data_IF_669462099084
#
_entry.id   IF_669462099084
#
_cell.length_a   1.000
_cell.length_b   1.000
_cell.length_c   1.000
_cell.angle_alpha   90.00
_cell.angle_beta   90.00
_cell.angle_gamma   90.00
#
_symmetry.space_group_name_H-M   'P 1'
#
loop_
_entity.id
_entity.type
_entity.pdbx_description
1 polymer ?
#
# COMPACT_ATOMS: atom_id res chain seq x y z
N UNK A 1 8.23 -65.82 -16.26
CA UNK A 1 7.22 -65.44 -15.46
C UNK A 1 6.47 -64.97 -15.76
N UNK A 2 4.86 -64.81 -15.82
CA UNK A 2 3.50 -63.91 -15.52
C UNK A 2 3.43 -63.00 -16.64
N UNK A 3 2.77 -63.27 -17.78
CA UNK A 3 1.59 -62.86 -17.93
C UNK A 3 0.99 -61.42 -17.26
N UNK A 4 1.18 -60.56 -17.97
CA UNK A 4 -0.19 -60.25 -19.39
C UNK A 4 -1.69 -59.80 -18.44
N UNK A 5 -1.96 -59.04 -18.85
CA UNK A 5 -3.10 -59.16 -19.98
C UNK A 5 -3.69 -57.56 -20.34
N UNK A 6 -4.14 -57.22 -21.51
CA UNK A 6 -4.97 -56.79 -22.78
C UNK A 6 -6.09 -57.43 -22.67
N UNK A 7 -7.48 -56.69 -22.83
CA UNK A 7 -8.43 -57.54 -23.20
C UNK A 7 -9.31 -56.42 -24.05
N UNK A 8 -9.14 -57.02 -24.92
CA UNK A 8 -10.53 -56.23 -26.29
C UNK A 8 -11.88 -55.96 -26.29
N UNK A 9 -12.27 -55.70 -27.01
CA UNK A 9 -13.67 -54.90 -27.05
C UNK A 9 -14.13 -55.76 -28.38
N UNK A 10 -15.74 -56.07 -28.01
CA UNK A 10 -16.39 -56.26 -29.41
C UNK A 10 -17.05 -58.20 -28.80
N UNK A 11 -18.30 -57.78 -28.84
CA UNK A 11 -19.80 -57.83 -29.44
C UNK A 11 -21.36 -58.61 -29.22
N UNK A 12 -22.26 -58.17 -29.12
CA UNK A 12 -23.25 -59.26 -29.20
C UNK A 12 -24.32 -58.29 -29.04
N UNK A 13 -25.54 -58.19 -29.74
CA UNK A 13 -26.83 -57.99 -29.84
C UNK A 13 -27.90 -58.90 -29.61
N UNK A 14 -28.99 -59.53 -29.38
CA UNK A 14 -29.88 -60.11 -29.46
C UNK A 14 -31.42 -59.16 -28.55
N UNK A 15 -32.16 -59.35 -29.08
CA UNK A 15 -33.73 -59.09 -29.12
C UNK A 15 -34.54 -60.04 -27.82
N UNK A 16 -35.58 -60.29 -27.24
CA UNK A 16 -36.46 -60.42 -27.08
C UNK A 16 -37.78 -60.79 -26.05
N UNK A 17 -38.90 -59.82 -26.21
CA UNK A 17 -40.22 -60.18 -25.58
C UNK A 17 -40.51 -59.27 -24.14
N UNK A 18 -41.85 -59.04 -23.98
CA UNK A 18 -42.80 -58.79 -23.97
C UNK A 18 -43.19 -59.50 -22.34
N UNK A 19 -43.37 -58.68 -21.12
CA UNK A 19 -44.62 -59.07 -20.65
C UNK A 19 -44.85 -58.00 -19.72
N UNK A 20 -46.51 -57.69 -19.54
CA UNK A 20 -46.88 -56.80 -19.09
C UNK A 20 -47.92 -56.44 -17.70
N UNK A 21 -47.92 -56.42 -17.29
CA UNK A 21 -49.14 -55.27 -16.11
C UNK A 21 -48.52 -55.79 -14.82
N UNK A 22 -48.61 -54.62 -14.31
CA UNK A 22 -49.51 -54.21 -13.10
C UNK A 22 -49.39 -52.88 -12.30
N UNK A 23 -50.63 -52.19 -12.81
CA UNK A 23 -50.89 -50.59 -12.16
C UNK A 23 -51.09 -50.99 -10.59
N UNK A 24 -50.34 -50.25 -9.83
CA UNK A 24 -50.80 -50.08 -8.55
C UNK A 24 -50.70 -48.54 -8.50
N UNK A 25 -52.46 -48.21 -7.66
CA UNK A 25 -52.53 -46.75 -7.43
C UNK A 25 -51.76 -46.25 -6.35
N UNK A 26 -51.13 -44.69 -7.11
CA UNK A 26 -50.50 -43.68 -5.71
C UNK A 26 -51.63 -43.28 -4.64
N UNK A 27 -51.53 -43.91 -3.75
CA UNK A 27 -51.90 -43.41 -2.08
C UNK A 27 -51.08 -42.71 -1.92
N UNK A 28 -52.05 -41.44 -1.54
CA UNK A 28 -51.26 -40.31 -0.80
C UNK A 28 -51.18 -40.31 0.73
N UNK A 29 -49.84 -40.33 1.05
CA UNK A 29 -49.34 -39.68 2.23
C UNK A 29 -48.17 -39.08 2.66
N UNK A 30 -49.03 -37.73 2.42
CA UNK A 30 -47.78 -36.42 2.14
C UNK A 30 -47.13 -36.62 3.73
N UNK A 31 -45.77 -37.03 3.99
CA UNK A 31 -45.01 -36.98 5.07
C UNK A 31 -44.39 -35.50 5.07
N UNK A 32 -44.87 -34.66 5.73
CA UNK A 32 -44.06 -32.85 5.52
C UNK A 32 -43.35 -33.50 6.37
N UNK A 33 -41.99 -33.28 5.50
CA UNK A 33 -40.70 -33.34 6.92
C UNK A 33 -40.53 -31.69 6.74
N UNK A 34 -40.86 -31.92 8.00
CA UNK A 34 -40.40 -30.60 8.55
C UNK A 34 -39.21 -30.45 9.15
N UNK A 35 -38.17 -30.46 7.61
CA UNK A 35 -36.84 -30.07 8.37
C UNK A 35 -36.50 -28.61 9.47
N UNK A 36 -36.29 -28.76 10.18
CA UNK A 36 -35.64 -27.79 11.22
C UNK A 36 -34.95 -26.97 10.76
N UNK A 37 -34.92 -25.82 9.76
CA UNK A 37 -34.33 -25.16 8.69
C UNK A 37 -33.52 -24.62 10.50
N UNK A 38 -32.23 -24.68 10.68
CA UNK A 38 -31.94 -24.48 11.50
C UNK A 38 -31.26 -22.48 11.32
N UNK A 39 -31.86 -21.59 11.81
CA UNK A 39 -32.09 -20.75 12.11
C UNK A 39 -30.46 -20.79 11.76
N UNK A 40 -29.87 -20.11 11.02
CA UNK A 40 -28.69 -19.58 11.31
C UNK A 40 -28.96 -17.98 11.85
N UNK A 41 -29.34 -17.36 13.19
CA UNK A 41 -29.77 -16.71 13.91
C UNK A 41 -28.55 -15.71 13.90
N UNK A 42 -28.53 -14.78 12.84
CA UNK A 42 -27.62 -13.29 13.01
C UNK A 42 -28.36 -12.87 14.72
N UNK A 43 -26.93 -13.00 15.49
CA UNK A 43 -26.89 -12.57 17.08
C UNK A 43 -27.27 -11.25 16.64
N UNK A 44 -28.29 -10.43 16.49
CA UNK A 44 -28.13 -8.89 16.30
C UNK A 44 -28.49 -8.12 17.62
N UNK A 45 -27.85 -7.13 18.00
CA UNK A 45 -27.78 -6.13 19.24
C UNK A 45 -29.31 -5.91 19.29
N UNK A 46 -29.58 -6.38 20.52
CA UNK A 46 -30.71 -5.81 21.25
C UNK A 46 -30.78 -4.17 21.33
N UNK A 47 -32.50 -3.99 20.21
CA UNK A 47 -32.42 -2.16 20.01
C UNK A 47 -32.28 -1.69 21.05
N UNK A 48 -32.46 -2.03 22.98
CA UNK A 48 -32.58 -1.38 24.02
C UNK A 48 -31.00 -1.22 24.43
N UNK A 49 -29.93 -2.15 23.83
CA UNK A 49 -28.44 -1.79 24.33
C UNK A 49 -28.15 -1.05 22.98
N UNK A 50 -28.49 -1.00 21.79
CA UNK A 50 -27.70 -0.11 21.44
C UNK A 50 -28.17 1.63 21.47
N UNK A 51 -29.67 1.66 22.10
CA UNK A 51 -29.89 3.08 22.34
C UNK A 51 -29.20 3.27 23.63
N UNK A 52 -29.29 2.67 24.76
CA UNK A 52 -28.32 2.89 25.97
C UNK A 52 -27.04 3.27 25.56
N UNK A 53 -26.46 2.89 24.48
CA UNK A 53 -25.04 3.24 24.31
C UNK A 53 -24.72 4.52 23.85
N UNK A 54 -26.15 4.51 22.99
CA UNK A 54 -25.82 5.90 22.18
C UNK A 54 -26.00 7.02 22.85
N UNK A 55 -27.37 6.89 23.56
CA UNK A 55 -27.26 7.84 25.03
C UNK A 55 -25.95 8.03 25.78
N UNK A 56 -25.39 6.77 26.29
CA UNK A 56 -24.63 7.32 27.05
C UNK A 56 -23.31 8.27 26.46
N UNK A 57 -23.06 7.73 25.51
CA UNK A 57 -21.91 8.55 24.00
C UNK A 57 -22.47 10.13 23.73
N UNK A 58 -23.07 10.11 23.73
CA UNK A 58 -24.30 11.25 23.43
C UNK A 58 -23.78 12.22 24.79
N UNK A 59 -24.03 11.83 25.89
CA UNK A 59 -23.52 12.44 27.23
C UNK A 59 -22.88 12.95 27.63
N UNK A 60 -21.30 12.06 27.08
CA UNK A 60 -20.14 12.17 27.40
C UNK A 60 -19.70 13.09 26.14
N UNK A 61 -19.99 13.14 24.97
CA UNK A 61 -19.72 13.80 23.79
C UNK A 61 -19.99 14.70 23.75
N UNK A 62 -21.29 15.29 24.10
CA UNK A 62 -22.46 15.96 23.88
C UNK A 62 -22.89 16.24 22.28
N UNK A 63 -22.39 15.16 21.50
CA UNK A 63 -22.58 14.59 20.05
C UNK A 63 -24.60 14.39 20.14
N UNK A 64 -25.35 15.44 19.43
CA UNK A 64 -26.90 14.53 19.50
C UNK A 64 -26.59 13.23 19.44
N UNK A 65 -27.76 12.05 20.25
CA UNK A 65 -27.82 11.12 19.80
C UNK A 65 -27.98 10.87 17.98
N UNK A 66 -28.97 11.66 17.47
CA UNK A 66 -29.35 11.47 16.20
C UNK A 66 -28.03 11.65 14.73
N UNK A 67 -26.77 11.85 15.67
CA UNK A 67 -25.92 11.91 14.65
C UNK A 67 -24.69 10.18 14.71
N UNK A 68 -25.16 9.81 16.15
CA UNK A 68 -24.45 8.41 16.52
C UNK A 68 -25.50 7.19 15.87
N UNK A 69 -24.29 6.69 15.25
CA UNK A 69 -24.61 5.53 14.79
C UNK A 69 -23.97 4.23 14.86
N UNK A 70 -24.70 2.90 15.05
CA UNK A 70 -24.03 1.23 15.90
C UNK A 70 -23.47 0.93 14.42
N UNK A 71 -22.09 1.20 13.85
CA UNK A 71 -21.29 0.83 13.05
C UNK A 71 -21.12 -0.80 13.20
N UNK A 72 -20.90 -1.63 13.80
CA UNK A 72 -20.45 -2.94 13.89
C UNK A 72 -20.82 -3.17 15.67
N UNK A 73 -21.27 -4.46 15.71
CA UNK A 73 -21.81 -4.97 17.12
C UNK A 73 -21.20 -6.82 17.04
N UNK A 74 -20.41 -6.78 17.63
CA UNK A 74 -19.87 -8.91 17.65
C UNK A 74 -20.52 -9.00 18.81
N UNK A 75 -20.98 -10.21 19.67
CA UNK A 75 -21.30 -10.90 20.63
C UNK A 75 -19.35 -11.22 21.43
N UNK A 76 -18.88 -11.14 22.47
CA UNK A 76 -17.98 -11.55 23.21
C UNK A 76 -18.07 -11.64 24.57
N UNK A 77 -17.05 -12.25 25.11
CA UNK A 77 -16.96 -12.63 26.35
C UNK A 77 -15.97 -12.30 27.21
N UNK A 78 -16.20 -11.61 28.07
CA UNK A 78 -15.17 -10.59 28.97
C UNK A 78 -14.80 -11.21 29.95
N UNK A 79 -13.47 -11.00 30.45
CA UNK A 79 -12.60 -11.87 31.73
C UNK A 79 -13.66 -11.54 33.07
N UNK A 80 -13.95 -10.50 33.35
CA UNK A 80 -14.35 -10.09 34.71
C UNK A 80 -15.21 -9.20 34.92
N UNK A 81 -16.11 -8.93 35.75
CA UNK A 81 -17.19 -7.92 36.31
C UNK A 81 -17.20 -6.72 35.70
N UNK A 82 -16.09 -6.31 35.14
CA UNK A 82 -15.31 -4.92 34.61
C UNK A 82 -15.64 -5.10 33.00
N UNK A 83 -15.72 -6.19 32.25
CA UNK A 83 -15.73 -6.31 31.16
C UNK A 83 -14.19 -6.00 30.55
N UNK A 84 -13.27 -6.40 31.64
CA UNK A 84 -11.82 -6.16 31.13
C UNK A 84 -11.01 -4.59 31.02
N UNK A 85 -12.14 -4.02 31.58
CA UNK A 85 -11.53 -2.47 31.52
C UNK A 85 -11.47 -1.74 33.37
N UNK A 86 -11.28 -2.53 33.99
CA UNK A 86 -11.03 -2.15 35.54
C UNK A 86 -10.44 -0.73 35.30
N UNK A 87 -11.12 -0.14 36.06
CA UNK A 87 -10.20 1.46 36.88
C UNK A 87 -9.34 1.26 37.82
N UNK A 88 -8.55 1.95 38.08
CA UNK A 88 -7.82 2.18 39.20
C UNK A 88 -7.82 1.90 40.72
N UNK A 89 -7.79 0.95 41.04
CA UNK A 89 -8.63 0.78 42.52
C UNK A 89 -10.23 -0.18 42.94
N UNK A 90 -10.35 -0.35 41.15
CA UNK A 90 -11.75 -1.13 40.91
C UNK A 90 -11.73 -2.11 41.61
N UNK A 91 -12.83 -3.02 41.94
CA UNK A 91 -12.76 -4.08 42.77
C UNK A 91 -13.78 -5.07 41.18
N UNK A 92 -13.12 -5.99 40.60
CA UNK A 92 -14.37 -6.56 40.01
C UNK A 92 -14.20 -8.35 40.18
N UNK A 93 -15.38 -8.37 39.92
CA UNK A 93 -15.55 -10.22 40.05
C UNK A 93 -15.24 -10.95 39.19
N UNK A 94 -14.41 -12.26 39.64
CA UNK A 94 -13.55 -12.89 38.32
C UNK A 94 -14.32 -13.51 37.73
N UNK A 95 -15.21 -13.74 37.67
CA UNK A 95 -16.55 -14.64 37.09
C UNK A 95 -16.28 -14.29 35.45
N UNK A 96 -16.73 -14.70 34.50
CA UNK A 96 -16.69 -14.59 33.05
C UNK A 96 -17.75 -13.91 32.62
N UNK A 97 -17.91 -13.39 31.83
CA UNK A 97 -19.24 -12.27 31.43
C UNK A 97 -19.40 -12.14 30.13
N UNK A 98 -20.86 -12.57 29.67
CA UNK A 98 -21.34 -12.73 28.13
C UNK A 98 -21.57 -11.19 27.80
N UNK A 99 -21.25 -11.32 26.54
CA UNK A 99 -21.68 -9.41 26.54
C UNK A 99 -21.28 -9.39 24.87
N UNK A 100 -21.23 -7.99 24.53
CA UNK A 100 -21.04 -7.52 23.02
C UNK A 100 -20.03 -6.25 23.34
N UNK A 101 -19.12 -6.42 22.36
CA UNK A 101 -18.40 -5.32 21.72
C UNK A 101 -19.18 -4.60 20.61
N UNK A 102 -19.35 -3.27 20.74
CA UNK A 102 -20.40 -2.17 19.96
C UNK A 102 -19.61 -1.53 19.64
N UNK A 103 -19.50 -1.02 18.28
CA UNK A 103 -18.75 -0.01 17.64
C UNK A 103 -19.81 0.99 17.35
N UNK A 104 -19.54 2.10 17.88
CA UNK A 104 -20.47 3.38 17.38
C UNK A 104 -19.83 4.63 16.48
N UNK A 105 -20.25 5.32 15.49
CA UNK A 105 -19.21 6.32 15.18
C UNK A 105 -20.81 7.55 15.00
N UNK A 106 -20.10 8.74 14.44
CA UNK A 106 -20.43 10.23 14.33
C UNK A 106 -20.31 10.18 12.90
N UNK A 107 -19.45 9.51 12.06
CA UNK A 107 -19.05 9.52 10.78
C UNK A 107 -17.78 9.64 10.41
N UNK A 108 -16.88 10.69 11.52
CA UNK A 108 -15.54 10.80 12.07
C UNK A 108 -14.62 9.78 12.56
N UNK A 109 -15.25 9.40 13.40
CA UNK A 109 -14.82 8.97 14.94
C UNK A 109 -15.78 7.69 14.98
N UNK A 110 -14.91 7.16 15.76
CA UNK A 110 -15.52 4.94 15.78
C UNK A 110 -15.03 5.24 17.50
N UNK A 111 -16.10 5.15 18.41
CA UNK A 111 -15.92 4.75 19.65
C UNK A 111 -16.61 3.55 19.90
N UNK A 112 -15.36 2.40 20.84
CA UNK A 112 -15.48 0.89 21.59
C UNK A 112 -16.47 1.16 22.58
N UNK A 113 -17.33 0.56 22.98
CA UNK A 113 -17.81 0.28 23.97
C UNK A 113 -17.58 -1.49 24.04
N UNK A 114 -18.08 -1.90 25.61
CA UNK A 114 -17.93 -3.26 26.19
C UNK A 114 -19.53 -3.39 26.85
N UNK A 115 -20.24 -4.23 26.57
CA UNK A 115 -21.60 -4.30 27.94
C UNK A 115 -21.31 -5.56 27.65
N UNK A 116 -22.40 -6.28 29.12
CA UNK A 116 -22.63 -7.70 29.10
C UNK A 116 -24.30 -7.72 28.39
N UNK A 117 -24.90 -8.56 28.92
CA UNK A 117 -26.08 -9.37 27.49
C UNK A 117 -27.29 -9.01 27.53
N UNK A 118 -27.17 -7.88 29.04
CA UNK A 118 -28.30 -6.91 29.48
C UNK A 118 -28.33 -5.70 29.26
N UNK A 119 -27.20 -5.42 28.42
CA UNK A 119 -26.77 -3.78 28.58
C UNK A 119 -26.84 -2.94 29.86
N UNK A 120 -26.50 -3.77 30.87
CA UNK A 120 -26.81 -3.52 32.32
C UNK A 120 -25.35 -2.60 32.80
N UNK A 121 -24.79 -3.14 32.28
CA UNK A 121 -22.67 -2.54 32.36
C UNK A 121 -22.45 -2.14 31.38
N UNK A 122 -22.52 -1.26 31.40
CA UNK A 122 -21.88 -0.20 30.09
C UNK A 122 -20.11 0.43 30.19
N UNK A 123 -19.26 0.28 29.55
CA UNK A 123 -17.57 0.89 29.53
C UNK A 123 -17.20 1.11 27.86
N UNK A 124 -17.14 2.43 28.26
CA UNK A 124 -16.39 2.82 27.07
C UNK A 124 -14.68 2.52 26.58
N UNK A 125 -13.74 1.80 25.79
CA UNK A 125 -12.82 1.19 25.88
C UNK A 125 -12.14 2.43 25.23
N UNK A 126 -12.30 3.25 24.39
CA UNK A 126 -11.41 4.48 23.92
C UNK A 126 -12.22 5.81 23.45
N UNK A 127 -12.87 6.12 24.95
CA UNK A 127 -13.53 7.57 25.29
C UNK A 127 -12.25 8.37 24.43
N UNK A 128 -11.49 9.02 25.36
CA UNK A 128 -10.61 9.39 25.22
C UNK A 128 -10.08 10.19 23.85
N UNK A 129 -9.43 9.32 23.22
CA UNK A 129 -8.94 9.07 21.95
C UNK A 129 -9.61 8.00 21.30
N UNK A 130 -10.81 8.35 20.05
CA UNK A 130 -11.30 7.07 19.57
C UNK A 130 -10.71 7.01 17.90
N UNK A 131 -11.00 6.13 17.93
CA UNK A 131 -10.44 5.73 16.74
C UNK A 131 -10.98 6.88 15.51
N UNK A 132 -10.17 7.95 14.30
CA UNK A 132 -10.53 8.49 13.61
C UNK A 132 -10.71 7.56 12.28
N UNK A 133 -12.15 7.65 11.74
CA UNK A 133 -12.32 7.10 10.10
C UNK A 133 -11.95 7.90 9.22
N UNK A 134 -11.44 6.60 8.14
CA UNK A 134 -10.89 7.32 6.87
C UNK A 134 -12.39 8.13 6.42
N UNK A 135 -12.42 9.74 5.72
CA UNK A 135 -13.44 9.98 5.02
C UNK A 135 -13.68 8.75 3.85
N UNK A 136 -14.96 8.48 3.50
CA UNK A 136 -15.46 7.39 2.45
C UNK A 136 -14.71 8.14 0.87
N UNK A 137 -14.69 9.37 0.90
CA UNK A 137 -14.61 10.51 -0.20
C UNK A 137 -13.35 9.94 -0.44
N UNK A 138 -12.27 9.74 0.28
CA UNK A 138 -10.93 9.58 0.52
C UNK A 138 -10.43 8.55 -0.20
N UNK A 139 -11.67 7.36 0.59
CA UNK A 139 -11.34 6.07 0.69
C UNK A 139 -11.88 5.77 -0.82
N UNK A 140 -12.77 5.93 -1.54
CA UNK A 140 -13.09 5.54 -2.89
C UNK A 140 -12.54 6.66 -4.08
N UNK A 141 -11.45 7.32 -3.41
CA UNK A 141 -10.86 7.99 -4.53
C UNK A 141 -9.38 7.05 -4.92
N UNK A 142 -9.24 6.69 -3.71
CA UNK A 142 -8.02 5.82 -3.80
C UNK A 142 -8.29 4.62 -4.07
N UNK A 143 -9.28 3.66 -3.69
CA UNK A 143 -9.78 2.69 -4.61
C UNK A 143 -10.21 2.46 -6.11
N UNK A 144 -10.42 3.90 -6.54
CA UNK A 144 -11.03 4.24 -7.67
C UNK A 144 -9.54 4.05 -8.94
N UNK A 145 -8.34 5.05 -8.28
CA UNK A 145 -6.76 4.71 -8.70
C UNK A 145 -6.57 3.59 -8.53
N UNK A 146 -6.61 3.13 -7.61
CA UNK A 146 -5.70 1.81 -7.66
C UNK A 146 -6.34 0.54 -8.68
N UNK A 147 -8.07 0.60 -8.80
CA UNK A 147 -8.48 -0.24 -9.80
C UNK A 147 -8.12 0.25 -10.91
N UNK A 148 -7.85 1.37 -11.79
CA UNK A 148 -7.35 2.12 -12.84
C UNK A 148 -6.04 1.60 -12.91
N UNK A 149 -5.06 1.44 -11.81
CA UNK A 149 -3.61 1.28 -12.35
C UNK A 149 -3.51 0.01 -12.85
N UNK A 150 -4.78 -1.26 -11.29
CA UNK A 150 -3.83 -2.55 -11.34
C UNK A 150 -5.33 -3.35 -12.59
N UNK A 151 -6.06 -2.44 -13.09
CA UNK A 151 -7.23 -3.95 -13.54
C UNK A 151 -7.90 -4.25 -13.06
N UNK A 152 -7.86 -4.38 -11.46
CA UNK A 152 -8.83 -4.91 -10.82
C UNK A 152 -9.61 -4.32 -10.32
N UNK A 153 -11.32 -5.43 -10.06
CA UNK A 153 -12.43 -4.39 -9.98
C UNK A 153 -12.51 -4.29 -8.26
N UNK A 154 -13.21 -2.75 -8.14
CA UNK A 154 -13.01 -2.11 -6.85
C UNK A 154 -13.40 -2.70 -5.76
N UNK A 155 -14.60 -3.73 -6.03
CA UNK A 155 -14.78 -4.93 -5.06
C UNK A 155 -13.87 -5.77 -4.27
N UNK A 156 -12.63 -5.75 -5.28
CA UNK A 156 -11.80 -7.13 -4.87
C UNK A 156 -10.42 -6.11 -4.33
N UNK A 157 -10.73 -4.90 -4.61
CA UNK A 157 -9.87 -4.08 -3.43
C UNK A 157 -9.81 -4.16 -2.16
N UNK A 158 -8.82 -4.11 -1.08
CA UNK A 158 -9.08 -3.47 0.28
C UNK A 158 -7.98 -2.69 0.54
N UNK A 159 -8.55 -1.63 1.46
CA UNK A 159 -7.60 -0.58 2.35
C UNK A 159 -7.32 -1.64 3.53
N UNK A 160 -6.11 -2.07 3.41
CA UNK A 160 -4.88 -2.48 4.80
C UNK A 160 -5.21 -1.83 5.84
N UNK A 161 -4.61 -0.46 5.48
CA UNK A 161 -4.13 0.52 6.61
C UNK A 161 -4.63 1.92 6.29
N UNK A 162 -5.11 2.65 7.25
CA UNK A 162 -5.61 3.91 7.09
C UNK A 162 -5.10 4.94 8.55
N UNK A 163 -4.31 5.41 8.57
CA UNK A 163 -3.92 6.30 9.77
C UNK A 163 -3.78 7.49 9.73
N UNK A 164 -4.26 8.56 10.77
CA UNK A 164 -4.05 9.94 10.55
C UNK A 164 -2.69 10.21 10.69
N UNK A 165 -1.73 11.03 9.87
CA UNK A 165 -0.16 11.52 9.86
C UNK A 165 -0.68 13.18 10.03
N UNK A 166 0.30 13.77 10.32
CA UNK A 166 1.08 15.23 9.95
C UNK A 166 2.28 15.23 8.48
N UNK A 167 1.95 15.80 7.99
CA UNK A 167 3.18 16.11 6.86
C UNK A 167 3.82 16.95 7.24
N UNK A 168 4.97 16.83 6.39
CA UNK A 168 6.10 18.31 6.48
C UNK A 168 5.68 19.61 6.17
N UNK A 169 4.76 19.21 4.53
CA UNK A 169 4.61 20.33 3.39
C UNK A 169 3.33 20.41 3.26
N UNK A 170 2.49 21.05 2.24
CA UNK A 170 0.97 20.96 1.69
C UNK A 170 0.97 20.19 0.49
N UNK A 171 2.53 19.80 0.23
CA UNK A 171 2.78 18.51 -0.23
C UNK A 171 2.53 17.08 -0.04
N UNK A 172 2.72 17.30 1.33
CA UNK A 172 2.54 15.56 1.74
C UNK A 172 3.72 14.82 2.35
N UNK A 173 4.68 15.91 2.19
CA UNK A 173 5.80 15.55 2.07
C UNK A 173 6.69 14.58 0.84
N UNK A 174 5.59 15.15 -0.48
CA UNK A 174 6.18 14.49 -1.85
C UNK A 174 6.12 15.26 -2.41
N UNK A 175 7.22 17.07 -2.21
CA UNK A 175 7.12 18.15 -2.83
C UNK A 175 8.28 17.72 -3.85
N UNK A 176 9.54 17.33 -3.55
CA UNK A 176 10.91 17.56 -3.72
C UNK A 176 11.18 18.99 -3.86
N UNK A 177 12.42 19.47 -4.51
CA UNK A 177 12.89 21.04 -5.01
C UNK A 177 11.81 21.66 -5.95
N UNK A 178 10.82 20.73 -6.84
CA UNK A 178 9.82 21.55 -7.70
C UNK A 178 8.95 21.87 -7.55
N UNK A 179 8.40 22.12 -6.66
CA UNK A 179 6.97 22.47 -5.99
C UNK A 179 6.76 23.60 -5.41
N UNK A 180 6.29 24.68 -5.67
CA UNK A 180 5.93 25.70 -4.49
C UNK A 180 5.55 25.23 -3.68
N UNK A 181 5.63 24.04 -3.01
CA UNK A 181 4.71 23.44 -1.89
C UNK A 181 5.12 24.48 -0.42
N UNK A 182 3.64 24.87 0.05
CA UNK A 182 3.57 25.89 1.52
C UNK A 182 4.42 24.61 2.24
N UNK A 183 5.26 25.36 3.05
CA UNK A 183 6.00 24.57 4.23
C UNK A 183 5.02 24.96 5.72
N UNK A 184 4.40 24.43 5.18
CA UNK A 184 3.08 24.18 6.43
C UNK A 184 2.70 22.50 6.74
N UNK A 185 2.88 22.20 7.65
CA UNK A 185 2.39 21.35 8.71
C UNK A 185 1.11 20.74 8.24
N UNK A 186 0.62 20.07 7.60
CA UNK A 186 -0.84 19.40 6.75
C UNK A 186 -1.14 18.28 7.34
N UNK A 187 -1.98 18.09 8.56
CA UNK A 187 -2.75 17.04 8.72
C UNK A 187 -3.46 16.52 7.75
N UNK A 188 -3.83 14.75 7.56
CA UNK A 188 -4.03 13.96 6.28
C UNK A 188 -3.97 12.59 6.95
N UNK A 189 -3.82 11.79 5.68
CA UNK A 189 -4.37 10.36 5.88
C UNK A 189 -3.28 9.56 5.29
N UNK A 190 -2.18 8.97 6.31
CA UNK A 190 -1.63 7.59 5.19
C UNK A 190 -2.49 6.15 4.84
N UNK A 191 -2.55 5.88 3.59
CA UNK A 191 -3.31 4.71 3.01
C UNK A 191 -2.56 3.91 2.66
N UNK A 192 -3.14 2.18 2.96
CA UNK A 192 -2.24 1.55 2.46
C UNK A 192 -3.13 0.71 2.10
N UNK A 193 -2.69 0.07 0.62
CA UNK A 193 -3.94 -0.86 -0.25
C UNK A 193 -2.98 -1.93 -0.63
N UNK A 194 -3.36 -2.79 -0.20
CA UNK A 194 -2.72 -4.19 -0.89
C UNK A 194 -3.57 -4.87 -1.88
N UNK A 195 -2.78 -5.33 -3.13
CA UNK A 195 -3.32 -5.65 -4.42
C UNK A 195 -2.70 -6.89 -4.46
N UNK A 196 -3.11 -8.06 -5.23
CA UNK A 196 -2.10 -9.28 -5.64
C UNK A 196 -0.70 -9.07 -5.52
N UNK A 197 -0.15 -8.21 -6.29
CA UNK A 197 0.73 -7.65 -6.70
C UNK A 197 1.95 -6.32 -6.72
N UNK A 198 1.16 -5.77 -5.32
CA UNK A 198 1.47 -4.39 -4.63
C UNK A 198 1.32 -3.85 -3.85
N UNK A 199 2.01 -3.43 -2.98
CA UNK A 199 1.34 -2.77 -1.74
C UNK A 199 1.79 -0.93 -1.99
N UNK A 200 0.54 -0.28 -2.08
CA UNK A 200 0.25 1.14 -2.71
C UNK A 200 0.02 1.92 -1.43
N UNK A 201 1.25 2.81 -1.27
CA UNK A 201 0.74 3.95 -0.15
C UNK A 201 0.61 5.05 -1.02
N UNK A 202 -0.53 5.67 -0.36
CA UNK A 202 -1.29 6.70 -0.97
C UNK A 202 -1.34 7.93 0.77
N UNK A 203 -0.85 9.26 0.38
CA UNK A 203 -1.43 10.55 1.35
C UNK A 203 -1.99 11.19 0.55
N UNK A 204 -2.69 11.65 1.62
CA UNK A 204 -3.69 13.13 1.46
C UNK A 204 -3.80 13.63 2.60
N UNK A 205 -4.04 14.78 2.58
CA UNK A 205 -4.51 16.02 3.26
C UNK A 205 -5.90 15.52 3.94
N UNK A 206 -5.97 16.53 4.79
CA UNK A 206 -7.09 15.92 5.80
C UNK A 206 -9.12 15.64 5.22
N UNK A 207 -8.92 16.98 4.12
CA UNK A 207 -10.23 16.92 3.48
C UNK A 207 -10.53 15.67 2.04
N UNK A 208 -9.10 15.23 1.15
CA UNK A 208 -9.02 15.06 0.06
C UNK A 208 -8.59 15.64 -0.75
N UNK A 209 -8.41 16.72 -0.99
CA UNK A 209 -8.33 18.06 -1.52
C UNK A 209 -7.07 17.08 -2.39
N UNK A 210 -5.92 17.02 -1.44
CA UNK A 210 -4.39 16.52 -1.81
C UNK A 210 -4.82 15.16 -1.78
N UNK A 211 -4.57 14.37 -2.59
CA UNK A 211 -3.98 12.69 -2.70
C UNK A 211 -2.80 12.44 -3.60
N UNK A 212 -1.76 11.65 -3.16
CA UNK A 212 -0.79 11.85 -4.06
C UNK A 212 -0.68 10.31 -3.73
N UNK A 213 0.13 9.47 -4.82
CA UNK A 213 0.82 7.90 -4.62
C UNK A 213 1.78 8.28 -4.22
N UNK A 214 2.38 7.55 -2.96
CA UNK A 214 3.85 7.82 -2.65
C UNK A 214 4.36 6.49 -3.12
N UNK A 215 4.77 6.93 -4.39
CA UNK A 215 5.85 5.99 -5.13
C UNK A 215 7.13 5.18 -4.47
N UNK A 216 7.43 6.04 -3.63
CA UNK A 216 8.56 5.93 -2.59
C UNK A 216 8.19 4.59 -1.70
N UNK A 217 7.30 4.84 -0.52
CA UNK A 217 6.48 3.83 -0.30
C UNK A 217 6.07 2.38 -0.66
N UNK A 218 5.69 2.80 -1.55
CA UNK A 218 5.00 1.77 -2.64
C UNK A 218 5.92 0.77 -2.80
N UNK A 219 5.40 -0.47 -2.55
CA UNK A 219 6.52 -1.78 -3.25
C UNK A 219 5.69 -3.20 -4.12
N UNK A 220 6.09 -3.95 -4.87
CA UNK A 220 5.47 -5.43 -5.51
C UNK A 220 5.45 -6.20 -3.89
N UNK A 221 4.46 -6.99 -3.79
CA UNK A 221 3.99 -8.05 -3.10
C UNK A 221 4.83 -9.03 -3.56
N UNK A 222 5.78 -9.95 -2.97
CA UNK A 222 6.19 -11.30 -3.22
C UNK A 222 8.06 -11.30 -3.59
N UNK A 223 8.37 -10.10 -3.83
CA UNK A 223 9.50 -9.58 -4.35
C UNK A 223 9.85 -9.63 -2.92
N UNK A 224 10.89 -10.46 -2.51
CA UNK A 224 12.01 -10.58 -1.34
C UNK A 224 12.82 -9.20 -1.57
N UNK A 225 12.59 -8.43 -0.80
CA UNK A 225 14.02 -7.34 -0.99
C UNK A 225 15.18 -7.50 -0.78
N UNK A 226 15.59 -7.74 -2.00
CA UNK A 226 16.67 -7.73 -2.28
C UNK A 226 17.28 -6.86 -1.93
N UNK A 227 18.18 -7.44 -0.99
CA UNK A 227 19.08 -6.00 0.15
C UNK A 227 19.95 -5.69 -0.92
N UNK A 228 20.05 -3.96 -0.66
CA UNK A 228 21.08 -3.81 -2.06
C UNK A 228 22.87 -3.78 -1.62
N UNK A 229 23.00 -4.82 -2.97
CA UNK A 229 24.12 -5.15 -3.21
C UNK A 229 25.38 -4.18 -3.11
N UNK A 230 26.35 -4.76 -3.62
CA UNK A 230 28.32 -3.84 -3.26
C UNK A 230 27.82 -4.10 -5.07
N UNK A 231 28.08 -2.56 -5.64
CA UNK A 231 29.02 -2.71 -6.97
C UNK A 231 30.18 -3.82 -7.04
N UNK A 232 30.52 -4.66 -8.02
CA UNK A 232 31.90 -5.24 -8.62
C UNK A 232 33.17 -4.25 -8.87
N UNK A 233 34.15 -4.54 -8.14
CA UNK A 233 35.12 -3.46 -8.34
C UNK A 233 35.59 -3.35 -9.92
N UNK A 234 35.40 -3.96 -10.32
CA UNK A 234 35.98 -4.20 -12.18
C UNK A 234 34.49 -3.78 -13.01
N UNK A 235 33.50 -3.61 -12.35
CA UNK A 235 32.10 -3.08 -13.07
C UNK A 235 32.12 -1.28 -12.16
N UNK A 236 32.90 -1.37 -11.57
CA UNK A 236 33.18 0.65 -11.18
C UNK A 236 32.98 1.30 -12.53
N UNK A 237 32.35 2.16 -12.35
CA UNK A 237 32.37 3.35 -13.92
C UNK A 237 34.05 3.92 -13.74
N UNK A 238 34.74 4.87 -14.55
CA UNK A 238 35.90 5.31 -13.71
C UNK A 238 35.49 6.48 -13.29
N UNK A 239 36.88 6.53 -11.71
CA UNK A 239 36.43 7.99 -11.05
C UNK A 239 36.03 9.21 -12.12
N UNK A 240 35.14 9.92 -10.85
CA UNK A 240 34.66 11.31 -11.69
C UNK A 240 35.79 12.02 -11.00
N UNK A 241 36.10 12.97 -11.90
CA UNK A 241 37.07 13.82 -12.07
C UNK A 241 36.76 14.51 -10.80
N UNK A 242 38.07 15.63 -10.36
CA UNK A 242 37.77 16.30 -9.13
C UNK A 242 36.92 17.72 -9.60
N UNK A 243 36.60 18.02 -10.29
CA UNK A 243 35.81 19.16 -11.08
C UNK A 243 34.68 18.66 -11.12
N UNK A 244 33.70 17.70 -11.60
CA UNK A 244 32.92 17.02 -11.81
C UNK A 244 32.04 16.94 -10.16
N UNK A 245 30.68 17.70 -10.31
CA UNK A 245 29.57 17.55 -9.01
C UNK A 245 29.18 16.22 -8.63
N UNK A 246 28.40 15.84 -10.12
CA UNK A 246 27.69 14.87 -9.74
C UNK A 246 27.62 14.50 -11.77
N UNK A 247 27.69 13.31 -11.46
CA UNK A 247 27.43 12.45 -12.82
C UNK A 247 26.47 11.21 -13.04
N UNK A 248 25.98 11.21 -14.22
CA UNK A 248 24.59 9.81 -14.48
C UNK A 248 25.26 9.12 -15.41
N UNK A 249 24.80 7.75 -15.34
CA UNK A 249 25.49 7.21 -16.86
C UNK A 249 24.26 6.31 -16.65
N UNK A 250 23.74 6.32 -17.72
CA UNK A 250 22.78 5.44 -18.25
C UNK A 250 22.81 4.42 -19.25
N UNK A 251 22.75 3.06 -19.14
CA UNK A 251 23.35 2.17 -20.33
C UNK A 251 22.19 1.30 -20.18
N UNK A 252 21.59 0.91 -21.65
CA UNK A 252 21.21 -0.56 -21.73
C UNK A 252 20.21 0.00 -22.65
N UNK A 253 18.85 -1.33 -22.34
CA UNK A 253 17.62 -1.01 -23.36
C UNK A 253 17.26 -1.46 -24.37
N UNK A 254 16.92 -1.92 -25.58
CA UNK A 254 16.92 -2.55 -26.70
C UNK A 254 17.84 -1.64 -27.77
N UNK A 255 17.68 -0.56 -27.56
CA UNK A 255 19.05 0.62 -28.46
C UNK A 255 20.22 -0.10 -28.08
N UNK A 256 20.60 -0.17 -26.89
CA UNK A 256 22.33 -0.58 -26.42
C UNK A 256 22.79 0.81 -26.18
N UNK A 257 22.05 2.34 -25.85
CA UNK A 257 22.61 3.18 -26.27
C UNK A 257 23.73 3.36 -24.66
N UNK A 258 24.83 4.23 -24.40
CA UNK A 258 25.01 4.85 -23.10
C UNK A 258 24.68 6.40 -22.89
N UNK A 259 24.48 6.88 -22.04
CA UNK A 259 24.20 8.22 -22.67
C UNK A 259 24.77 8.45 -20.72
N UNK A 260 26.10 9.78 -20.87
CA UNK A 260 26.65 9.94 -19.88
C UNK A 260 25.94 11.70 -19.66
N UNK A 261 25.54 12.06 -18.57
CA UNK A 261 25.34 13.33 -17.67
C UNK A 261 25.65 14.24 -16.70
N UNK A 262 27.02 14.94 -17.75
CA UNK A 262 28.03 15.16 -15.94
C UNK A 262 27.82 16.88 -15.91
N UNK A 263 27.62 17.15 -14.34
CA UNK A 263 27.47 18.37 -13.88
C UNK A 263 28.60 18.83 -13.24
N UNK A 264 29.46 20.09 -14.06
CA UNK A 264 30.65 20.27 -13.73
C UNK A 264 30.84 21.01 -12.52
N UNK A 265 32.13 21.79 -12.28
CA UNK A 265 31.94 22.51 -10.71
C UNK A 265 32.11 24.14 -11.07
N UNK A 266 31.99 23.95 -12.76
CA UNK A 266 31.41 25.44 -13.33
C UNK A 266 30.41 25.43 -13.64
N UNK A 267 29.18 24.39 -13.16
CA UNK A 267 27.81 24.74 -13.76
C UNK A 267 27.64 24.25 -15.24
N UNK A 268 28.58 24.26 -16.04
CA UNK A 268 28.10 23.23 -16.88
C UNK A 268 27.72 22.08 -16.77
N UNK A 269 26.31 21.36 -17.65
CA UNK A 269 25.75 20.57 -18.07
C UNK A 269 25.88 20.11 -19.10
N UNK A 270 26.50 18.76 -19.03
CA UNK A 270 27.28 18.29 -20.78
C UNK A 270 26.59 16.68 -20.48
N UNK A 271 26.29 16.35 -21.69
CA UNK A 271 25.55 15.26 -21.96
C UNK A 271 26.90 14.51 -23.37
N UNK A 272 27.73 13.23 -23.08
CA UNK A 272 28.04 12.44 -24.10
C UNK A 272 27.12 11.64 -24.29
N UNK A 273 26.78 10.83 -25.93
CA UNK A 273 25.89 9.67 -26.08
C UNK A 273 27.36 8.72 -26.46
N UNK A 274 27.23 7.28 -26.45
CA UNK A 274 27.96 6.35 -27.25
C UNK A 274 27.11 5.42 -27.92
N UNK A 275 26.90 5.73 -28.87
CA UNK A 275 25.84 4.47 -29.40
C UNK A 275 26.31 3.17 -29.50
N UNK A 276 25.34 2.17 -29.84
CA UNK A 276 25.72 0.61 -30.42
C UNK A 276 26.93 0.60 -31.06
N UNK A 277 26.91 1.13 -31.92
CA UNK A 277 28.43 1.02 -33.34
C UNK A 277 29.09 2.16 -32.96
N UNK A 278 29.59 2.02 -31.65
CA UNK A 278 30.72 3.45 -31.30
C UNK A 278 30.91 4.82 -31.55
N UNK A 279 30.01 5.21 -32.28
CA UNK A 279 30.08 6.20 -32.44
C UNK A 279 29.52 7.33 -31.16
N UNK A 280 30.04 8.06 -30.72
CA UNK A 280 30.21 9.04 -29.93
C UNK A 280 29.95 10.37 -30.35
N UNK A 281 29.14 11.00 -29.53
CA UNK A 281 28.91 12.62 -29.79
C UNK A 281 28.61 13.33 -28.27
N UNK A 282 28.93 14.71 -27.87
CA UNK A 282 28.80 15.27 -26.92
C UNK A 282 28.13 16.64 -27.36
N UNK A 283 27.69 17.17 -26.20
CA UNK A 283 26.70 18.35 -26.20
C UNK A 283 26.69 19.38 -25.18
N UNK A 284 26.77 20.46 -24.92
CA UNK A 284 26.41 20.90 -23.61
C UNK A 284 24.83 21.06 -23.59
N UNK A 285 24.30 20.42 -22.20
CA UNK A 285 22.56 20.66 -22.13
C UNK A 285 22.14 22.07 -22.07
N UNK A 286 22.78 22.57 -20.79
CA UNK A 286 22.48 23.50 -20.15
C UNK A 286 23.75 24.68 -19.15
N UNK A 287 23.26 25.60 -18.50
CA UNK A 287 24.52 26.29 -17.91
C UNK A 287 23.59 26.50 -16.44
N UNK A 288 23.89 25.68 -15.64
CA UNK A 288 23.44 25.64 -14.01
C UNK A 288 23.95 27.34 -13.79
N UNK A 289 23.34 28.01 -12.83
CA UNK A 289 24.00 28.98 -12.54
C UNK A 289 24.14 28.84 -10.89
N UNK A 290 24.99 29.43 -10.41
CA UNK A 290 26.01 29.45 -9.14
C UNK A 290 24.81 28.90 -8.05
N UNK A 291 23.55 30.13 -8.09
CA UNK A 291 22.35 29.32 -6.77
C UNK A 291 22.06 27.93 -6.60
N UNK A 292 21.64 27.29 -8.67
CA UNK A 292 21.63 26.38 -8.55
C UNK A 292 22.08 25.01 -8.11
N UNK A 293 23.78 25.50 -8.82
CA UNK A 293 24.69 24.46 -8.12
C UNK A 293 25.27 24.23 -6.94
N UNK A 294 25.16 25.35 -5.92
CA UNK A 294 25.23 25.59 -4.78
C UNK A 294 24.19 24.78 -3.71
N UNK A 295 22.71 24.76 -4.22
CA UNK A 295 21.72 23.92 -4.09
C UNK A 295 21.98 22.65 -4.11
N UNK A 296 22.21 22.32 -5.08
CA UNK A 296 22.71 20.97 -5.34
C UNK A 296 23.29 20.38 -5.05
N UNK A 297 24.48 20.97 -4.35
CA UNK A 297 26.05 20.18 -3.74
C UNK A 297 25.33 20.40 -2.49
N UNK A 298 24.86 21.33 -2.03
CA UNK A 298 24.02 21.26 -0.40
C UNK A 298 23.45 20.23 -0.18
N UNK A 299 22.18 20.01 -1.24
CA UNK A 299 21.31 18.82 -1.21
C UNK A 299 22.20 17.65 -1.24
N UNK A 300 23.27 17.01 -2.12
CA UNK A 300 24.04 16.02 -1.90
C UNK A 300 24.68 15.67 -0.60
N UNK A 301 25.22 16.78 0.52
CA UNK A 301 25.60 16.64 1.21
C UNK A 301 24.85 16.52 2.80
N UNK A 302 23.66 17.36 2.42
CA UNK A 302 22.54 17.11 3.26
C UNK A 302 21.78 15.57 3.70
N UNK A 303 21.67 15.11 1.81
CA UNK A 303 21.15 13.88 1.81
C UNK A 303 22.46 12.38 2.06
N UNK A 304 23.26 12.77 2.38
CA UNK A 304 24.25 11.97 3.02
C UNK A 304 25.02 10.88 1.95
N UNK A 305 25.08 11.78 0.21
CA UNK A 305 24.43 11.07 -0.64
C UNK A 305 26.00 9.79 -1.07
N UNK A 306 27.17 10.54 -0.20
CA UNK A 306 28.75 9.27 0.39
C UNK A 306 28.55 7.72 0.94
N UNK A 307 27.03 7.84 1.88
CA UNK A 307 26.91 6.89 2.60
C UNK A 307 26.16 5.54 1.32
N UNK A 308 25.97 6.12 0.36
CA UNK A 308 25.65 5.21 -1.01
C UNK A 308 27.08 4.69 -2.14
N UNK A 309 28.29 5.09 -1.44
CA UNK A 309 29.04 4.65 -2.15
C UNK A 309 29.06 2.69 -2.34
N UNK A 310 29.43 2.16 -3.82
CA UNK A 310 29.85 1.40 -3.99
C UNK A 310 28.10 0.52 -3.54
N UNK A 311 27.18 0.87 -3.40
CA UNK A 311 25.45 0.20 -3.30
C UNK A 311 25.23 -0.06 -4.70
N UNK A 312 24.55 -1.43 -4.91
CA UNK A 312 23.69 -1.96 -5.99
C UNK A 312 22.42 -2.16 -5.70
N UNK A 313 21.47 -1.62 -6.20
CA UNK A 313 19.89 -1.87 -6.47
C UNK A 313 19.85 -3.25 -7.48
N UNK A 314 19.93 -4.33 -7.75
CA UNK A 314 20.14 -4.94 -8.71
C UNK A 314 18.51 -5.39 -8.96
N UNK A 315 18.18 -5.21 -10.72
CA UNK A 315 17.04 -5.69 -11.57
C UNK A 315 16.43 -7.72 -10.37
N UNK A 316 15.45 -7.11 -10.84
CA UNK A 316 14.87 -8.70 -10.27
C UNK A 316 15.38 -9.63 -11.08
N UNK A 317 15.54 -10.92 -10.87
CA UNK A 317 15.65 -12.25 -10.97
C UNK A 317 15.06 -12.27 -12.55
N UNK A 318 15.22 -12.83 -13.49
CA UNK A 318 14.69 -12.67 -14.96
C UNK A 318 14.38 -11.21 -15.80
N UNK A 319 14.26 -10.48 -14.88
CA UNK A 319 14.14 -8.77 -16.12
C UNK A 319 14.91 -9.02 -16.82
N UNK A 320 14.81 -8.07 -17.94
CA UNK A 320 15.73 -7.82 -19.15
C UNK A 320 15.02 -6.28 -19.69
N UNK A 321 16.06 -5.81 -20.58
CA UNK A 321 15.51 -4.58 -21.44
C UNK A 321 15.49 -3.44 -20.47
N UNK A 322 15.80 -3.31 -19.26
CA UNK A 322 16.03 -2.33 -18.73
C UNK A 322 17.35 -1.58 -18.29
N UNK A 323 17.10 -0.09 -18.32
CA UNK A 323 18.21 0.86 -17.81
C UNK A 323 19.10 0.95 -16.91
N UNK A 324 20.19 0.44 -17.04
CA UNK A 324 21.05 0.77 -15.78
C UNK A 324 21.24 1.75 -15.55
N UNK A 325 21.27 2.47 -14.28
CA UNK A 325 21.35 4.00 -14.08
C UNK A 325 22.95 4.27 -13.19
N UNK A 326 23.80 4.33 -13.28
CA UNK A 326 24.83 4.71 -12.53
C UNK A 326 25.07 6.23 -11.87
N UNK A 327 24.56 6.68 -10.87
CA UNK A 327 25.08 8.27 -9.98
C UNK A 327 26.51 7.97 -9.50
N UNK A 328 27.48 8.90 -10.11
CA UNK A 328 28.84 8.97 -9.04
C UNK A 328 29.10 10.57 -9.19
N UNK A 329 29.53 11.07 -7.49
CA UNK A 329 30.37 12.13 -7.37
C UNK A 329 31.53 11.64 -7.17
N UNK A 330 33.05 12.54 -7.01
CA UNK A 330 34.20 12.01 -6.81
C UNK A 330 34.54 10.84 -5.80
N UNK A 331 33.55 10.31 -4.55
CA UNK A 331 33.46 9.89 -3.21
C UNK A 331 32.21 8.98 -3.44
N UNK A 332 31.82 8.78 -4.26
CA UNK A 332 30.53 7.95 -4.10
C UNK A 332 30.15 7.21 -5.03
N UNK A 333 29.44 6.01 -5.40
CA UNK A 333 28.84 5.54 -6.51
C UNK A 333 27.48 4.22 -6.58
N UNK A 334 26.65 4.90 -7.11
CA UNK A 334 25.27 3.88 -6.51
C UNK A 334 24.88 3.37 -7.94
N UNK A 335 24.21 2.32 -8.00
CA UNK A 335 23.63 1.86 -9.03
C UNK A 335 22.46 1.44 -9.20
N UNK A 336 21.31 1.42 -9.94
CA UNK A 336 20.13 0.66 -9.97
C UNK A 336 19.78 0.68 -11.17
N UNK A 337 18.71 -0.60 -11.21
CA UNK A 337 17.77 -1.03 -12.92
C UNK A 337 16.45 0.55 -12.71
N UNK A 338 16.19 1.12 -14.03
CA UNK A 338 14.99 1.94 -13.81
C UNK A 338 13.90 0.97 -13.18
N UNK A 339 13.43 0.48 -13.58
CA UNK A 339 12.56 -0.49 -12.89
C UNK A 339 12.37 -0.59 -11.43
N UNK A 340 13.87 -0.27 -10.75
CA UNK A 340 14.28 -0.56 -8.75
C UNK A 340 13.77 0.69 -8.83
N UNK A 341 13.26 1.98 -9.14
CA UNK A 341 13.72 3.24 -8.47
C UNK A 341 12.44 3.25 -7.61
N UNK A 342 11.38 2.44 -7.42
CA UNK A 342 10.52 2.51 -5.88
C UNK A 342 11.57 1.74 -5.04
N UNK A 343 12.37 1.24 -5.16
CA UNK A 343 12.73 0.86 -3.98
C UNK A 343 14.02 1.62 -3.21
N UNK A 344 14.08 2.55 -3.81
CA UNK A 344 15.44 3.76 -3.96
C UNK A 344 15.32 4.48 -2.49
N UNK A 345 16.10 4.74 -1.42
CA UNK A 345 15.53 5.33 -0.57
C UNK A 345 15.10 7.07 -0.78
N UNK A 346 14.22 7.77 0.39
CA UNK A 346 14.13 8.70 0.20
C UNK A 346 14.84 9.77 -0.39
N UNK A 347 15.98 9.65 0.27
CA UNK A 347 17.16 10.44 0.17
C UNK A 347 18.16 10.55 -1.74
N UNK A 348 18.03 9.45 -2.24
CA UNK A 348 18.26 9.03 -3.46
C UNK A 348 17.38 9.35 -4.09
N UNK A 349 15.68 8.99 -4.08
CA UNK A 349 14.51 9.83 -4.79
C UNK A 349 15.06 11.08 -4.93
N UNK A 350 15.13 12.28 -3.78
CA UNK A 350 14.96 13.26 -3.99
C UNK A 350 16.38 13.67 -4.50
N UNK A 351 17.53 13.27 -4.05
CA UNK A 351 18.69 13.73 -5.63
C UNK A 351 18.17 13.17 -7.08
N UNK A 352 17.43 12.05 -7.16
CA UNK A 352 17.26 12.22 -8.60
C UNK A 352 15.97 12.97 -9.05
N UNK A 353 15.01 13.14 -8.63
CA UNK A 353 14.13 13.78 -9.06
C UNK A 353 14.82 15.48 -9.16
N UNK A 354 16.00 15.84 -8.26
CA UNK A 354 16.43 17.38 -8.14
C UNK A 354 17.53 17.07 -9.45
N UNK A 355 18.08 16.40 -10.11
CA UNK A 355 18.93 15.94 -10.73
C UNK A 355 18.53 15.74 -12.61
N UNK A 356 17.17 15.56 -12.75
CA UNK A 356 16.63 15.32 -13.72
C UNK A 356 15.52 17.26 -13.55
N UNK A 357 15.41 17.54 -12.96
CA UNK A 357 14.36 18.71 -13.15
C UNK A 357 16.07 19.85 -13.60
N UNK A 358 17.70 19.84 -13.02
CA UNK A 358 18.49 20.08 -13.57
C UNK A 358 18.90 19.86 -14.76
N UNK A 359 18.94 18.74 -14.92
CA UNK A 359 18.72 18.25 -16.18
C UNK A 359 17.95 18.54 -17.69
N UNK A 360 16.61 18.29 -17.68
CA UNK A 360 16.03 19.07 -17.99
C UNK A 360 16.09 20.38 -19.14
N UNK A 361 16.76 20.04 -20.43
CA UNK A 361 16.71 21.22 -21.29
C UNK A 361 15.28 22.53 -21.04
N UNK A 362 15.37 23.70 -21.24
CA UNK A 362 14.18 24.83 -21.37
C UNK A 362 14.00 24.29 -23.16
N UNK A 363 12.91 23.67 -23.44
CA UNK A 363 12.54 23.85 -24.89
C UNK A 363 12.09 25.01 -25.23
N UNK A 364 12.45 25.06 -26.73
CA UNK A 364 12.84 26.63 -27.39
C UNK A 364 11.61 27.13 -27.37
#
# INVERSE_FOLDING_TARGET
MGFAMRVVMRTGLMLLALTGLANITAGELATRAESPSAEVETMQLPAKIATALQEDLAQKTKIPRAQLRIYAATPQTWPNGCLGLARPGEMCTQATVRGWQVEITDGTRLWTYRTNATGSSIRAENLASPKVLLPSAIANQVLADVAARSGQAIADLKITMAEPKVWSDACLGLGGLDLLCAEVLTPGWQIVVQTERQRLVYRSDRAGKVLKLDEAGSQMVGQLIQPPGKIPSDQLPPPAAADVVFREISSGGLRGRTITRTLMQDGRLLESEVSARGGTSSRQLAQANPKQLDQFQWLLKERRFSRFNQVDYPAPAGAADYITTTLSTPDATVRFADIEVFKLSEDLQTILRTWQDLSRSPKP
#
